data_IF_034286680193
#
_entry.id   IF_034286680193
#
_cell.length_a   1.000
_cell.length_b   1.000
_cell.length_c   1.000
_cell.angle_alpha   90.00
_cell.angle_beta   90.00
_cell.angle_gamma   90.00
#
_symmetry.space_group_name_H-M   'P 1'
#
loop_
_entity.id
_entity.type
_entity.pdbx_description
1 polymer ?
#
# COMPACT_ATOMS: atom_id res chain seq x y z
N UNK A 1 -2.43 -20.92 -22.56
CA UNK A 1 -1.36 -19.81 -22.72
C UNK A 1 -1.74 -18.99 -23.28
N UNK A 2 -2.86 -18.88 -24.77
CA UNK A 2 -3.17 -17.82 -25.58
C UNK A 2 -4.36 -16.88 -24.53
N UNK A 3 -5.21 -17.77 -23.57
CA UNK A 3 -5.94 -16.79 -22.80
C UNK A 3 -5.63 -15.99 -21.86
N UNK A 4 -4.77 -16.42 -21.13
CA UNK A 4 -3.87 -15.15 -20.32
C UNK A 4 -3.11 -14.12 -20.69
N UNK A 5 -2.86 -14.22 -22.41
CA UNK A 5 -2.47 -13.71 -23.17
C UNK A 5 -3.42 -12.58 -23.76
N UNK A 6 -5.04 -12.45 -23.84
CA UNK A 6 -6.19 -12.67 -24.01
C UNK A 6 -6.75 -11.52 -23.01
N UNK A 7 -6.83 -11.85 -21.93
CA UNK A 7 -6.99 -11.39 -20.59
C UNK A 7 -6.23 -9.97 -20.33
N UNK A 8 -4.56 -10.08 -20.66
CA UNK A 8 -3.71 -9.15 -20.30
C UNK A 8 -3.76 -8.17 -21.67
N UNK A 9 -4.75 -8.64 -22.68
CA UNK A 9 -4.67 -7.83 -24.31
C UNK A 9 -5.82 -6.95 -23.62
N UNK A 10 -6.97 -7.51 -23.25
CA UNK A 10 -7.93 -6.36 -22.69
C UNK A 10 -7.62 -5.48 -21.39
N UNK A 11 -6.34 -5.94 -20.69
CA UNK A 11 -5.63 -4.56 -20.19
C UNK A 11 -4.67 -3.80 -20.87
N UNK A 12 -4.78 -3.66 -22.19
CA UNK A 12 -4.29 -2.31 -22.52
C UNK A 12 -5.39 -1.27 -22.15
N UNK A 13 -4.63 -1.10 -20.80
CA UNK A 13 -5.13 0.61 -20.05
C UNK A 13 -4.60 1.45 -21.22
N UNK A 14 -5.67 2.07 -21.93
CA UNK A 14 -6.07 2.88 -22.88
C UNK A 14 -5.21 4.19 -22.30
N UNK A 15 -3.94 4.78 -22.32
CA UNK A 15 -3.16 6.03 -21.45
C UNK A 15 -3.89 7.27 -21.88
N UNK A 16 -4.95 7.57 -22.55
CA UNK A 16 -6.23 8.86 -22.58
C UNK A 16 -7.13 8.75 -21.78
N UNK A 17 -7.37 7.11 -21.45
CA UNK A 17 -8.49 7.00 -19.78
C UNK A 17 -7.19 7.16 -18.79
N UNK A 18 -5.86 7.69 -18.23
CA UNK A 18 -5.68 8.06 -17.55
C UNK A 18 -5.19 9.33 -17.30
N UNK A 19 -5.92 10.41 -18.14
CA UNK A 19 -6.53 11.90 -18.11
C UNK A 19 -7.24 12.47 -17.24
N UNK A 20 -7.77 12.08 -16.28
CA UNK A 20 -8.45 12.50 -14.91
C UNK A 20 -7.42 12.39 -13.65
N UNK A 21 -5.80 11.70 -13.93
CA UNK A 21 -5.30 11.92 -12.99
C UNK A 21 -4.70 13.42 -12.69
N UNK A 22 -4.41 14.37 -14.02
CA UNK A 22 -4.23 15.59 -13.64
C UNK A 22 -5.32 16.50 -12.98
N UNK A 23 -6.01 16.40 -13.89
CA UNK A 23 -7.23 16.56 -13.03
C UNK A 23 -7.91 16.78 -11.85
N UNK A 24 -7.67 15.50 -11.22
CA UNK A 24 -7.97 14.94 -10.04
C UNK A 24 -7.22 15.83 -8.66
N UNK A 25 -5.18 16.17 -9.34
CA UNK A 25 -4.77 16.55 -8.88
C UNK A 25 -4.92 18.60 -9.09
N UNK A 26 -5.47 18.73 -9.87
CA UNK A 26 -6.12 20.16 -10.00
C UNK A 26 -7.07 20.44 -8.92
N UNK A 27 -8.11 19.21 -9.39
CA UNK A 27 -9.59 19.61 -7.95
C UNK A 27 -8.81 19.79 -6.70
N UNK A 28 -8.09 18.21 -6.22
CA UNK A 28 -7.21 18.50 -4.73
C UNK A 28 -6.65 19.84 -4.77
N UNK A 29 -5.66 20.10 -5.75
CA UNK A 29 -4.46 20.73 -5.54
C UNK A 29 -4.97 22.33 -5.53
N UNK A 30 -6.29 22.77 -5.67
CA UNK A 30 -7.08 23.96 -5.90
C UNK A 30 -7.40 24.42 -4.42
N UNK A 31 -8.15 23.26 -3.73
CA UNK A 31 -8.36 23.51 -2.34
C UNK A 31 -7.39 23.19 -0.86
N UNK A 32 -5.95 22.88 -1.06
CA UNK A 32 -4.85 23.27 -0.10
C UNK A 32 -3.75 23.75 -1.01
N UNK A 33 -2.86 23.99 0.20
CA UNK A 33 -1.32 24.48 -0.50
C UNK A 33 -0.26 23.24 -0.59
N UNK A 34 0.04 23.47 -2.08
CA UNK A 34 1.37 22.26 -2.28
C UNK A 34 1.75 22.17 -1.00
N UNK A 35 2.59 20.68 -1.05
CA UNK A 35 3.69 20.23 -0.22
C UNK A 35 4.72 21.33 -0.33
N UNK A 36 5.56 21.66 0.90
CA UNK A 36 6.92 22.51 0.78
C UNK A 36 7.73 21.72 -0.14
N UNK A 37 8.80 22.27 -0.31
CA UNK A 37 10.06 21.26 -0.87
C UNK A 37 10.95 20.70 0.43
N UNK A 38 10.96 19.67 -0.01
CA UNK A 38 12.00 18.17 0.26
C UNK A 38 13.18 19.31 1.26
N UNK A 39 13.66 18.70 2.63
CA UNK A 39 14.79 19.17 3.39
C UNK A 39 16.11 18.45 3.38
N UNK A 40 16.77 18.64 4.22
CA UNK A 40 18.41 18.17 4.91
C UNK A 40 18.10 17.50 6.26
N UNK A 41 18.70 16.10 6.31
CA UNK A 41 18.68 15.51 7.52
C UNK A 41 18.95 16.67 8.24
N UNK A 42 19.86 17.26 8.37
CA UNK A 42 19.89 18.48 9.81
C UNK A 42 18.65 19.24 9.93
N UNK A 43 18.00 19.51 8.89
CA UNK A 43 16.73 20.46 9.23
C UNK A 43 15.41 19.52 9.17
N UNK A 44 15.59 18.19 10.09
CA UNK A 44 14.62 17.52 10.27
C UNK A 44 15.10 17.08 12.08
N UNK A 45 14.21 16.78 12.72
CA UNK A 45 14.07 16.14 14.83
C UNK A 45 15.00 14.81 13.89
N UNK A 46 15.62 14.38 14.84
CA UNK A 46 16.57 13.21 14.47
C UNK A 46 15.55 12.01 15.11
N UNK A 47 14.66 11.90 15.29
CA UNK A 47 13.64 10.72 15.07
C UNK A 47 12.71 10.68 13.87
N UNK A 48 13.33 11.39 12.94
CA UNK A 48 12.70 11.54 11.79
C UNK A 48 13.57 10.95 10.64
N UNK A 49 15.38 10.61 11.22
CA UNK A 49 16.09 10.75 10.48
C UNK A 49 16.63 9.38 10.42
N UNK A 50 16.87 8.78 9.13
CA UNK A 50 17.19 7.44 8.29
C UNK A 50 18.87 7.18 8.44
N UNK A 51 19.46 6.67 9.03
CA UNK A 51 20.73 6.92 8.51
C UNK A 51 20.79 6.62 7.06
N UNK A 52 22.39 7.71 6.79
CA UNK A 52 22.83 7.29 5.80
C UNK A 52 22.05 7.91 4.77
N UNK A 53 20.89 8.78 5.05
CA UNK A 53 19.81 9.55 4.22
C UNK A 53 19.98 11.11 4.32
N UNK A 54 20.75 11.50 3.38
CA UNK A 54 20.96 13.22 3.95
C UNK A 54 20.18 14.12 3.30
N UNK A 55 19.25 13.67 2.39
CA UNK A 55 17.86 14.69 1.80
C UNK A 55 16.85 14.28 1.41
N UNK A 56 15.91 14.54 1.22
CA UNK A 56 14.54 14.40 0.54
C UNK A 56 13.99 14.46 1.89
N UNK A 57 14.03 14.74 2.99
CA UNK A 57 12.99 14.53 3.85
C UNK A 57 11.76 15.62 3.66
N UNK A 58 10.38 15.18 4.44
CA UNK A 58 9.28 16.06 4.40
C UNK A 58 9.25 17.23 5.27
N UNK A 59 9.50 18.29 5.35
CA UNK A 59 9.17 19.22 6.13
C UNK A 59 7.73 18.82 7.28
N UNK A 60 7.57 18.77 8.81
CA UNK A 60 7.29 18.26 9.43
C UNK A 60 5.60 19.82 9.99
N UNK A 61 5.07 19.27 10.36
CA UNK A 61 3.84 20.19 10.59
C UNK A 61 2.93 20.83 9.91
N UNK A 62 3.05 20.23 8.84
CA UNK A 62 2.35 20.94 7.25
C UNK A 62 0.67 20.70 8.06
N UNK A 63 0.11 21.14 7.18
CA UNK A 63 -1.82 20.38 6.96
C UNK A 63 -1.34 18.78 6.40
N UNK A 64 -2.18 18.56 6.68
CA UNK A 64 -2.51 17.15 6.36
C UNK A 64 -2.28 16.59 4.99
N UNK A 65 -3.23 17.82 4.27
CA UNK A 65 -3.56 17.39 3.05
C UNK A 65 -2.08 17.79 2.00
N UNK A 66 -1.05 18.30 2.76
CA UNK A 66 0.19 18.26 2.37
C UNK A 66 1.04 17.13 1.91
N UNK A 67 0.80 16.11 2.97
CA UNK A 67 1.41 14.74 2.86
C UNK A 67 0.44 13.76 2.06
N UNK A 68 -0.73 14.37 2.19
CA UNK A 68 -1.36 12.99 0.65
C UNK A 68 -0.78 13.28 -0.48
N UNK A 69 -1.22 15.11 -0.98
CA UNK A 69 -0.26 15.70 -2.11
C UNK A 69 0.79 15.02 -2.13
N UNK A 70 2.32 14.83 -1.21
CA UNK A 70 3.24 14.38 -0.88
C UNK A 70 3.71 13.04 -1.88
N UNK A 71 2.50 11.93 -2.27
CA UNK A 71 2.62 10.89 -2.95
C UNK A 71 3.04 11.08 -4.05
N UNK A 72 3.24 12.35 -4.94
CA UNK A 72 3.27 12.38 -5.95
C UNK A 72 4.18 13.32 -6.00
N UNK A 73 5.68 13.80 -4.85
CA UNK A 73 6.66 14.28 -4.36
C UNK A 73 7.65 13.35 -4.23
N UNK A 74 8.73 13.69 -4.78
CA UNK A 74 10.19 12.87 -4.67
C UNK A 74 10.46 13.45 -3.22
N UNK A 75 10.79 12.48 -2.78
CA UNK A 75 10.81 12.30 -1.08
C UNK A 75 11.71 11.26 -0.21
N UNK A 76 12.20 11.06 0.26
CA UNK A 76 13.41 9.63 1.22
C UNK A 76 11.99 8.55 1.29
N UNK A 77 11.09 8.81 1.57
CA UNK A 77 9.91 7.72 1.99
C UNK A 77 9.30 7.18 0.73
N UNK A 78 9.63 7.67 -0.58
CA UNK A 78 8.79 7.75 -1.70
C UNK A 78 8.51 6.33 -2.49
N UNK A 79 9.50 5.40 -2.35
CA UNK A 79 9.94 4.43 -2.84
C UNK A 79 9.14 3.32 -1.80
N UNK A 80 9.08 3.51 -0.32
CA UNK A 80 8.45 2.66 0.78
C UNK A 80 6.82 3.04 0.17
N UNK A 81 6.36 4.06 0.46
CA UNK A 81 5.02 4.49 -0.08
C UNK A 81 4.49 3.73 -1.74
N UNK A 82 5.13 4.08 -2.53
CA UNK A 82 4.77 3.31 -3.83
C UNK A 82 4.91 1.86 -4.36
N UNK A 83 5.90 1.65 -3.42
CA UNK A 83 6.20 -0.52 -3.82
C UNK A 83 5.07 -0.96 -3.04
N UNK A 84 4.33 -0.38 -1.68
CA UNK A 84 3.31 -0.89 -0.97
C UNK A 84 1.86 -0.66 -1.78
N UNK A 85 1.90 0.82 -2.20
CA UNK A 85 0.90 1.22 -2.85
C UNK A 85 0.04 0.32 -4.31
N UNK A 86 1.54 0.31 -4.93
CA UNK A 86 1.33 -0.85 -6.72
C UNK A 86 1.27 -2.16 -6.31
N UNK A 87 1.72 -3.02 -4.80
CA UNK A 87 1.55 -4.36 -4.41
C UNK A 87 0.09 -4.69 -4.16
N UNK A 88 -0.90 -3.81 -3.43
CA UNK A 88 -2.15 -3.76 -3.90
C UNK A 88 -3.09 -3.85 -4.99
N UNK A 89 -3.18 -3.15 -5.80
CA UNK A 89 -3.45 -3.38 -7.39
C UNK A 89 -3.17 -4.92 -8.03
N UNK A 90 -1.61 -5.07 -8.23
CA UNK A 90 -1.18 -6.67 -8.26
C UNK A 90 -1.70 -7.62 -7.92
N UNK A 91 -1.96 -7.71 -6.61
CA UNK A 91 -2.54 -8.56 -5.74
C UNK A 91 -3.77 -8.58 -6.40
N UNK A 92 -5.13 -7.72 -6.58
CA UNK A 92 -6.29 -7.45 -6.73
C UNK A 92 -5.89 -8.39 -8.31
N UNK A 93 -5.33 -7.70 -9.11
CA UNK A 93 -5.80 -7.76 -10.46
C UNK A 93 -5.39 -9.76 -10.51
N UNK A 94 -4.58 -9.84 -9.62
CA UNK A 94 -4.03 -11.52 -9.66
C UNK A 94 -5.25 -12.23 -9.22
N UNK A 95 -5.91 -11.81 -8.15
CA UNK A 95 -7.09 -12.13 -7.67
C UNK A 95 -7.98 -12.90 -8.86
N UNK A 96 -8.01 -11.20 -9.35
CA UNK A 96 -9.19 -11.10 -10.74
C UNK A 96 -9.10 -12.06 -11.57
N UNK A 97 -7.74 -12.28 -12.09
CA UNK A 97 -7.42 -13.26 -13.12
C UNK A 97 -7.83 -14.74 -13.01
N UNK A 98 -7.11 -15.28 -11.37
CA UNK A 98 -7.58 -16.68 -11.16
C UNK A 98 -8.45 -16.83 -10.30
N UNK A 99 -9.51 -16.25 -9.70
CA UNK A 99 -10.46 -16.88 -8.29
C UNK A 99 -11.27 -17.59 -9.24
N UNK A 100 -11.79 -17.83 -10.51
CA UNK A 100 -12.51 -18.74 -11.22
C UNK A 100 -12.12 -20.09 -11.79
N UNK A 101 -10.33 -19.85 -12.01
CA UNK A 101 -9.42 -21.22 -11.95
C UNK A 101 -9.48 -21.52 -10.87
N UNK A 102 -9.13 -21.13 -9.78
CA UNK A 102 -9.10 -21.34 -8.27
C UNK A 102 -10.58 -21.94 -7.71
N UNK A 103 -11.81 -22.39 -8.36
CA UNK A 103 -13.13 -22.67 -7.85
C UNK A 103 -13.28 -21.70 -6.98
N UNK A 104 -12.74 -20.57 -6.19
CA UNK A 104 -13.24 -19.72 -5.37
C UNK A 104 -14.80 -19.32 -5.40
N UNK A 105 -15.66 -19.92 -4.62
CA UNK A 105 -17.06 -20.03 -4.40
C UNK A 105 -17.58 -19.25 -3.04
N UNK A 106 -16.63 -18.56 -2.43
CA UNK A 106 -17.10 -18.19 -0.82
C UNK A 106 -17.73 -18.53 0.12
N UNK A 107 -17.06 -20.24 -0.15
CA UNK A 107 -17.48 -21.29 0.87
C UNK A 107 -16.09 -21.10 2.45
N UNK A 108 -16.69 -22.19 2.79
CA UNK A 108 -15.43 -22.43 3.80
C UNK A 108 -14.29 -22.64 3.59
N UNK A 109 -14.23 -23.61 2.58
CA UNK A 109 -12.86 -23.69 1.78
C UNK A 109 -12.24 -22.71 1.53
N UNK A 110 -12.64 -21.51 0.84
CA UNK A 110 -12.18 -20.78 0.58
C UNK A 110 -12.35 -19.51 1.31
N UNK A 111 -12.60 -19.18 2.43
CA UNK A 111 -12.51 -18.93 3.77
C UNK A 111 -10.67 -18.11 4.02
N UNK A 112 -10.17 -19.04 4.41
CA UNK A 112 -8.44 -18.87 4.39
C UNK A 112 -8.02 -18.03 3.46
N UNK A 113 -7.97 -18.09 2.18
CA UNK A 113 -7.52 -17.51 1.13
C UNK A 113 -8.70 -16.27 1.39
N UNK A 114 -9.69 -16.00 1.30
CA UNK A 114 -10.67 -14.85 1.78
C UNK A 114 -9.60 -14.12 3.00
N UNK A 115 -9.24 -14.64 4.05
CA UNK A 115 -9.22 -13.70 5.04
C UNK A 115 -7.14 -13.78 4.82
N UNK A 116 -6.16 -14.39 4.40
CA UNK A 116 -5.50 -14.16 3.16
C UNK A 116 -5.45 -12.82 2.53
N UNK A 117 -6.14 -12.48 1.72
CA UNK A 117 -6.54 -11.68 0.53
C UNK A 117 -6.93 -10.24 1.69
N UNK A 118 -7.44 -10.20 2.84
CA UNK A 118 -8.08 -9.02 3.01
C UNK A 118 -6.89 -8.70 4.07
N UNK A 119 -6.27 -9.45 5.10
CA UNK A 119 -4.98 -9.47 6.06
C UNK A 119 -4.41 -8.79 4.66
N UNK A 120 -3.46 -9.18 3.76
CA UNK A 120 -2.87 -8.86 2.97
C UNK A 120 -3.04 -6.93 2.81
N UNK A 121 -4.36 -6.88 2.02
CA UNK A 121 -4.85 -6.03 1.87
C UNK A 121 -4.82 -4.68 3.19
N UNK A 122 -4.91 -4.86 3.94
CA UNK A 122 -4.55 -3.94 5.49
C UNK A 122 -3.46 -3.61 5.51
N UNK A 123 -2.58 -4.67 5.55
CA UNK A 123 -0.94 -4.84 6.02
C UNK A 123 -0.61 -3.47 4.75
N UNK A 124 -1.04 -4.05 3.38
CA UNK A 124 -0.29 -2.64 2.42
C UNK A 124 -1.01 -1.16 2.60
N UNK A 125 -2.31 -1.58 3.20
CA UNK A 125 -3.18 0.14 3.19
C UNK A 125 -2.48 0.75 4.89
N UNK A 126 -2.12 0.04 5.82
CA UNK A 126 -1.99 0.74 6.87
C UNK A 126 0.09 0.93 6.53
N UNK A 127 0.51 0.22 5.78
CA UNK A 127 2.29 0.90 5.70
C UNK A 127 1.82 1.86 4.46
N UNK A 128 1.08 2.16 3.47
CA UNK A 128 1.09 3.13 2.57
C UNK A 128 0.65 4.38 4.00
N UNK A 129 0.20 4.02 4.34
CA UNK A 129 -1.10 5.47 5.30
C UNK A 129 0.72 5.28 6.21
N UNK A 130 1.55 5.08 6.96
CA UNK A 130 2.77 5.05 7.99
C UNK A 130 3.70 5.40 6.94
N UNK A 131 4.35 5.25 6.10
CA UNK A 131 5.65 5.82 5.13
C UNK A 131 4.80 6.88 4.62
N UNK A 132 3.36 7.51 4.19
CA UNK A 132 3.12 8.58 3.80
C UNK A 132 2.71 9.44 4.77
N UNK A 133 2.17 9.45 5.99
CA UNK A 133 1.62 10.74 6.78
C UNK A 133 3.23 10.28 8.16
N UNK A 134 3.93 9.59 8.53
CA UNK A 134 4.41 9.38 9.71
C UNK A 134 4.99 11.01 9.86
N UNK A 135 5.91 11.62 8.73
CA UNK A 135 6.76 13.02 8.83
C UNK A 135 5.61 14.01 9.18
N UNK A 136 4.80 13.83 9.62
CA UNK A 136 3.35 15.04 9.70
C UNK A 136 3.87 15.52 11.78
N UNK A 137 4.20 14.99 12.32
CA UNK A 137 4.66 15.17 13.80
C UNK A 137 4.58 13.72 15.01
N UNK A 138 5.57 13.85 15.93
CA UNK A 138 5.99 12.85 16.86
C UNK A 138 4.86 11.54 16.63
N UNK A 139 3.71 12.58 17.23
CA UNK A 139 2.60 11.85 17.60
C UNK A 139 2.08 10.41 16.75
N UNK A 140 1.97 11.27 15.28
CA UNK A 140 1.89 10.90 14.13
C UNK A 140 2.46 9.97 13.22
N UNK A 141 4.13 9.44 13.94
CA UNK A 141 4.99 8.94 13.24
C UNK A 141 4.94 7.55 14.19
N UNK A 142 4.98 7.83 15.76
CA UNK A 142 4.43 6.79 16.59
C UNK A 142 3.26 6.05 16.30
N UNK A 143 2.31 6.68 16.14
CA UNK A 143 0.93 5.77 16.17
C UNK A 143 0.83 5.47 14.82
N UNK A 144 1.51 5.77 13.05
CA UNK A 144 1.34 4.90 12.37
C UNK A 144 2.38 4.14 11.86
N UNK A 145 3.44 3.92 12.59
CA UNK A 145 4.28 2.81 12.56
C UNK A 145 3.91 1.88 13.65
N UNK A 146 3.19 2.23 14.71
CA UNK A 146 2.43 0.79 15.59
C UNK A 146 1.09 0.40 14.58
N UNK A 147 0.37 1.19 14.04
CA UNK A 147 -0.38 0.20 13.12
C UNK A 147 0.19 -0.37 11.96
N UNK A 148 1.27 0.01 11.06
CA UNK A 148 1.97 -0.86 10.51
C UNK A 148 2.89 -2.12 10.81
N UNK A 149 3.18 -1.87 12.33
CA UNK A 149 3.33 -3.53 12.56
C UNK A 149 2.51 -4.01 13.14
N UNK A 150 1.05 -3.67 13.44
CA UNK A 150 -0.20 -4.76 14.02
C UNK A 150 -0.64 -5.00 12.16
N UNK A 151 -0.38 -4.18 10.95
CA UNK A 151 -0.55 -4.59 9.75
C UNK A 151 0.17 -6.03 9.38
N UNK A 152 1.53 -6.04 9.68
CA UNK A 152 2.18 -6.86 9.11
C UNK A 152 2.30 -8.28 10.22
N UNK A 153 1.93 -7.75 11.66
CA UNK A 153 1.47 -8.87 12.30
C UNK A 153 -0.01 -9.55 12.23
N UNK A 154 -1.02 -8.96 11.23
CA UNK A 154 -2.08 -9.47 10.51
C UNK A 154 -2.20 -10.22 9.46
N UNK A 155 -1.35 -9.60 8.56
CA UNK A 155 -0.83 -9.92 7.45
C UNK A 155 0.22 -11.82 7.91
N UNK A 156 0.75 -11.80 8.40
CA UNK A 156 1.62 -12.71 9.21
C UNK A 156 0.61 -14.07 9.26
N UNK A 157 -0.26 -14.23 10.21
CA UNK A 157 -1.30 -14.80 10.60
C UNK A 157 -2.47 -15.12 9.52
N UNK A 158 -2.71 -14.35 8.77
CA UNK A 158 -3.34 -14.46 7.55
C UNK A 158 -2.22 -15.67 6.58
N UNK A 159 -1.28 -15.00 6.38
CA UNK A 159 -0.31 -15.68 5.66
C UNK A 159 0.06 -17.46 6.54
N UNK A 160 -0.34 -17.39 7.94
CA UNK A 160 -0.16 -18.90 8.33
C UNK A 160 -1.36 -19.73 7.88
N UNK A 161 -2.78 -19.05 8.28
CA UNK A 161 -3.46 -19.73 8.35
C UNK A 161 -4.02 -20.24 6.91
N UNK A 162 -3.42 -19.88 5.79
CA UNK A 162 -4.00 -19.89 4.34
C UNK A 162 -2.97 -21.23 4.45
N UNK A 163 -1.46 -21.02 4.37
CA UNK A 163 -0.61 -21.71 4.30
C UNK A 163 -1.08 -23.05 5.10
N UNK A 164 -1.45 -23.30 6.30
CA UNK A 164 -1.87 -24.09 6.90
C UNK A 164 -3.19 -25.01 6.23
N UNK A 165 -4.16 -24.24 5.93
CA UNK A 165 -5.22 -24.47 5.56
C UNK A 165 -5.09 -25.24 4.13
N UNK A 166 -4.23 -24.97 3.58
CA UNK A 166 -4.13 -25.50 2.00
C UNK A 166 -2.88 -26.38 1.98
N UNK A 167 -2.58 -26.73 2.58
CA UNK A 167 -0.91 -27.60 2.92
C UNK A 167 -1.00 -28.58 4.00
N UNK A 168 -1.70 -28.58 4.95
CA UNK A 168 -2.20 -29.82 6.14
C UNK A 168 -2.75 -30.99 5.16
N UNK A 169 -2.94 -32.03 6.07
CA UNK A 169 -3.58 -33.26 5.67
C UNK A 169 -5.18 -32.83 6.37
N UNK A 170 -6.56 -32.83 5.77
CA UNK A 170 -7.50 -32.85 6.12
C UNK A 170 -7.84 -33.37 7.97
N UNK A 171 -7.05 -34.35 8.09
CA UNK A 171 -7.24 -34.83 9.70
C UNK A 171 -6.67 -33.87 10.56
N UNK A 172 -6.07 -32.65 10.02
CA UNK A 172 -5.38 -31.76 11.08
C UNK A 172 -6.23 -30.84 11.56
N UNK A 173 -7.15 -30.74 10.50
CA UNK A 173 -8.56 -29.64 10.51
C UNK A 173 -9.62 -30.01 11.08
N UNK A 174 -10.06 -31.30 11.44
CA UNK A 174 -10.93 -31.82 12.56
C UNK A 174 -10.88 -31.04 13.48
#
# INVERSE_FOLDING_TARGET
SADILQRLTTLTLNVKHLSWLPRLRDLVASSLPPPRPTVTSSQVPPLFREPYILSGYRPIQQDWGCYFLSLFQRHNESLNVWTHLLAAPVLLLRWWANAGALGYTLDAASLPLSLFMVSALTYLILSVTAHLLQSHSERAHYFFFFLDYVGVAVYQYGCSLGHYFYTSEPSWRE
#
